data_IF_744631387796
#
_entry.id   IF_744631387796
#
_cell.length_a   1.000
_cell.length_b   1.000
_cell.length_c   1.000
_cell.angle_alpha   90.00
_cell.angle_beta   90.00
_cell.angle_gamma   90.00
#
_symmetry.space_group_name_H-M   'P 1'
#
loop_
_entity.id
_entity.type
_entity.pdbx_description
1 polymer ?
#
# COMPACT_ATOMS: atom_id res chain seq x y z
N UNK A 1 24.84 9.95 -8.70
CA UNK A 1 25.52 11.37 -8.44
C UNK A 1 24.80 12.60 -9.20
N UNK A 2 24.08 12.31 -10.21
CA UNK A 2 23.78 13.07 -11.45
C UNK A 2 22.68 14.08 -10.75
N UNK A 3 21.67 13.64 -10.09
CA UNK A 3 20.14 13.79 -10.02
C UNK A 3 20.06 15.11 -9.37
N UNK A 4 21.17 15.04 -8.55
CA UNK A 4 21.19 17.06 -7.67
C UNK A 4 21.64 17.76 -8.19
N UNK A 5 22.74 17.30 -8.84
CA UNK A 5 22.57 19.03 -10.00
C UNK A 5 21.63 19.36 -11.02
N UNK A 6 21.06 18.22 -11.65
CA UNK A 6 20.26 18.27 -12.50
C UNK A 6 18.71 18.65 -12.54
N UNK A 7 18.10 18.06 -11.33
CA UNK A 7 17.07 18.99 -10.77
C UNK A 7 16.70 19.73 -10.00
N UNK A 8 17.96 20.98 -9.67
CA UNK A 8 18.16 22.20 -8.68
C UNK A 8 18.28 21.50 -7.42
N UNK A 9 18.36 20.29 -6.80
CA UNK A 9 18.30 20.27 -5.39
C UNK A 9 19.75 20.33 -4.96
N UNK A 10 19.86 21.06 -3.51
CA UNK A 10 20.50 21.77 -3.05
C UNK A 10 22.33 20.60 -2.45
N UNK A 11 21.55 19.42 -2.63
CA UNK A 11 22.43 18.51 -2.14
C UNK A 11 21.77 16.98 -1.76
N UNK A 12 22.12 15.78 -1.20
CA UNK A 12 21.53 14.56 -1.73
C UNK A 12 20.45 13.96 -0.41
N UNK A 13 20.66 14.83 0.81
CA UNK A 13 19.75 14.94 1.54
C UNK A 13 19.10 15.68 1.15
N UNK A 14 18.64 17.02 0.63
CA UNK A 14 17.33 17.62 0.19
C UNK A 14 16.73 17.37 -0.92
N UNK A 15 17.41 16.38 -1.81
CA UNK A 15 16.55 15.57 -2.35
C UNK A 15 15.69 14.55 -1.43
N UNK A 16 16.63 13.63 -0.31
CA UNK A 16 15.91 12.75 -0.02
C UNK A 16 14.75 13.39 1.06
N UNK A 17 14.81 14.39 1.34
CA UNK A 17 13.67 14.96 2.34
C UNK A 17 12.58 15.40 1.24
N UNK A 18 12.91 16.11 -0.06
CA UNK A 18 11.29 16.44 -0.78
C UNK A 18 10.75 14.96 -1.60
N UNK A 19 11.80 13.87 -2.20
CA UNK A 19 11.06 13.18 -2.62
C UNK A 19 10.71 11.99 -1.45
N UNK A 20 10.87 12.00 -0.57
CA UNK A 20 10.41 10.79 0.61
C UNK A 20 9.03 11.06 0.88
N UNK A 21 8.52 9.91 0.52
CA UNK A 21 7.00 9.77 1.05
C UNK A 21 6.39 9.79 2.23
N UNK A 22 7.61 9.99 3.15
CA UNK A 22 7.23 9.61 4.78
C UNK A 22 6.96 10.88 5.60
N UNK A 23 6.94 12.08 4.83
CA UNK A 23 6.51 13.55 5.64
C UNK A 23 4.94 13.59 5.18
N UNK A 24 4.65 12.63 4.38
CA UNK A 24 2.92 13.57 4.07
C UNK A 24 2.04 12.01 4.20
N UNK A 25 2.61 11.17 4.83
CA UNK A 25 1.87 10.00 5.33
C UNK A 25 0.84 10.41 6.73
N UNK A 26 1.08 11.39 7.45
CA UNK A 26 0.46 11.95 7.90
C UNK A 26 -1.13 12.83 7.63
N UNK A 27 -0.98 12.79 6.42
CA UNK A 27 -1.95 13.69 5.53
C UNK A 27 -2.38 12.55 4.94
N UNK A 28 -2.80 11.67 4.71
CA UNK A 28 -3.84 10.59 4.06
C UNK A 28 -4.45 10.20 4.53
N UNK A 29 -5.95 11.06 4.10
CA UNK A 29 -7.47 11.07 4.29
C UNK A 29 -8.11 9.72 3.51
N UNK A 30 -7.55 8.97 2.82
CA UNK A 30 -8.16 7.84 1.57
C UNK A 30 -7.52 6.75 2.93
N UNK A 31 -8.53 5.83 2.86
CA UNK A 31 -8.56 4.36 3.78
C UNK A 31 -7.47 4.10 2.65
N UNK A 32 -6.48 3.08 3.58
CA UNK A 32 -5.12 3.06 2.98
C UNK A 32 -4.62 1.65 3.63
N UNK A 33 -4.52 0.80 3.32
CA UNK A 33 -3.93 -0.55 3.49
C UNK A 33 -2.36 -0.51 3.37
N UNK A 34 -1.34 -0.68 4.29
CA UNK A 34 -0.34 -0.64 4.34
C UNK A 34 0.20 -2.78 5.05
N UNK A 35 0.81 -3.09 4.11
CA UNK A 35 0.99 -4.05 4.16
C UNK A 35 2.81 -4.27 4.11
N UNK A 36 3.46 -5.03 4.89
CA UNK A 36 5.20 -5.01 4.91
C UNK A 36 5.44 -6.10 6.03
N UNK A 37 6.43 -6.43 5.34
CA UNK A 37 7.39 -7.82 5.86
C UNK A 37 8.62 -7.39 6.58
N UNK A 38 9.12 -8.14 7.65
CA UNK A 38 10.31 -7.45 8.83
C UNK A 38 11.42 -8.22 8.02
N UNK A 39 11.38 -8.89 7.42
CA UNK A 39 12.42 -9.45 6.47
C UNK A 39 12.68 -9.13 5.05
N UNK A 40 12.16 -7.97 4.69
CA UNK A 40 11.82 -7.37 3.62
C UNK A 40 13.67 -6.87 3.75
N UNK A 41 14.43 -7.18 2.25
CA UNK A 41 15.89 -6.29 2.52
C UNK A 41 15.87 -5.22 1.56
N UNK A 42 14.61 -4.76 0.98
CA UNK A 42 14.83 -3.93 0.28
C UNK A 42 13.29 -2.52 0.65
N UNK A 43 12.25 -3.21 1.25
CA UNK A 43 11.72 -2.14 2.28
C UNK A 43 11.39 -2.39 3.51
N UNK A 44 12.76 -2.34 4.60
CA UNK A 44 13.22 -2.24 6.12
C UNK A 44 11.97 -1.44 6.65
N UNK A 45 11.01 -1.94 7.85
CA UNK A 45 10.46 -1.35 8.32
C UNK A 45 10.60 0.18 9.09
N UNK A 46 12.29 0.18 9.04
CA UNK A 46 13.01 1.19 9.70
C UNK A 46 12.40 2.66 8.43
N UNK A 47 12.30 2.21 7.57
CA UNK A 47 11.33 3.28 6.57
C UNK A 47 10.34 3.89 6.47
N UNK A 48 8.97 2.86 7.05
CA UNK A 48 7.99 3.70 7.59
C UNK A 48 7.99 4.83 8.82
N UNK A 49 7.45 5.62 8.89
CA UNK A 49 7.25 6.70 9.96
C UNK A 49 6.43 6.14 11.26
N UNK A 50 6.77 5.36 11.65
CA UNK A 50 5.74 4.41 12.76
C UNK A 50 5.17 5.20 13.53
N UNK A 51 5.40 6.24 13.61
CA UNK A 51 4.02 7.37 14.87
C UNK A 51 3.04 7.69 14.06
N UNK A 52 3.25 8.47 12.99
CA UNK A 52 2.40 9.08 11.72
C UNK A 52 1.43 8.01 11.56
N UNK A 53 1.98 7.17 11.18
CA UNK A 53 0.97 6.16 10.82
C UNK A 53 0.40 4.97 11.41
N UNK A 54 0.69 4.98 12.87
CA UNK A 54 -0.14 4.48 13.91
C UNK A 54 -1.27 5.50 14.67
N UNK A 55 -1.01 6.68 14.35
CA UNK A 55 -1.84 7.90 15.01
C UNK A 55 -2.71 8.22 14.02
N UNK A 56 -2.70 7.86 12.85
CA UNK A 56 -3.97 8.10 11.25
C UNK A 56 -4.97 7.06 10.95
N UNK A 57 -6.33 7.60 11.27
CA UNK A 57 -7.12 6.71 11.48
C UNK A 57 -7.45 5.97 9.79
N UNK A 58 -6.97 6.56 9.15
CA UNK A 58 -7.08 6.01 7.34
C UNK A 58 -6.10 5.26 7.29
N UNK A 59 -5.39 5.14 8.26
CA UNK A 59 -4.29 3.80 7.97
C UNK A 59 -4.18 2.82 8.53
N UNK A 60 -4.39 1.50 8.09
CA UNK A 60 -3.99 -0.20 8.58
C UNK A 60 -2.93 -0.21 8.39
N UNK A 61 -2.08 -1.04 8.99
CA UNK A 61 -0.74 -1.47 9.19
C UNK A 61 -0.76 -2.93 9.35
N UNK A 62 -0.11 -3.83 8.82
CA UNK A 62 -0.03 -5.17 8.71
C UNK A 62 1.20 -5.59 8.71
N UNK A 63 1.65 -5.91 10.15
CA UNK A 63 3.08 -6.39 9.81
C UNK A 63 3.35 -7.74 9.58
N UNK A 64 4.27 -8.70 8.82
CA UNK A 64 4.42 -10.06 9.01
C UNK A 64 6.15 -10.27 9.46
N UNK A 65 5.98 -11.50 9.83
CA UNK A 65 7.41 -11.83 9.96
C UNK A 65 8.52 -12.43 8.95
N UNK A 66 7.57 -12.58 7.71
CA UNK A 66 8.04 -13.15 6.52
C UNK A 66 7.11 -12.97 5.39
N UNK A 67 7.72 -12.78 4.62
CA UNK A 67 7.18 -12.26 3.20
C UNK A 67 8.01 -11.05 2.59
N UNK A 68 7.16 -10.03 1.49
CA UNK A 68 7.98 -8.71 1.09
C UNK A 68 8.39 -8.61 -0.20
N UNK A 69 8.98 -8.33 -0.77
CA UNK A 69 9.62 -7.98 -2.10
C UNK A 69 8.74 -8.39 -3.45
N UNK A 70 8.46 -9.88 -3.30
CA UNK A 70 8.38 -10.51 -4.20
C UNK A 70 6.97 -11.44 -4.26
N UNK A 71 6.93 -11.72 -3.02
CA UNK A 71 5.47 -12.51 -2.67
C UNK A 71 5.50 -12.92 -1.33
N UNK A 72 4.01 -12.73 -0.45
CA UNK A 72 3.57 -13.23 0.86
C UNK A 72 3.43 -14.71 0.96
N UNK A 73 4.57 -15.71 -0.14
CA UNK A 73 3.62 -17.01 -0.25
C UNK A 73 3.15 -17.88 1.07
N UNK A 74 2.26 -18.47 1.16
CA UNK A 74 1.89 -19.70 2.23
C UNK A 74 1.65 -21.01 2.12
N UNK A 75 2.11 -21.98 3.06
CA UNK A 75 1.74 -22.95 3.11
C UNK A 75 3.30 -23.90 2.43
N UNK A 76 3.60 -25.57 2.40
CA UNK A 76 4.45 -26.02 2.48
C UNK A 76 4.70 -26.18 0.35
N UNK A 77 3.40 -26.23 0.18
CA UNK A 77 2.96 -25.99 -1.67
C UNK A 77 2.49 -24.76 -1.70
N UNK A 78 3.13 -23.87 -2.74
CA UNK A 78 2.11 -22.56 -3.30
C UNK A 78 1.38 -22.98 -4.56
N UNK A 79 -0.10 -23.54 -3.86
CA UNK A 79 -1.09 -24.17 -4.91
C UNK A 79 -2.11 -23.02 -4.49
N UNK A 80 -2.33 -22.10 -4.02
CA UNK A 80 -3.05 -20.87 -3.41
C UNK A 80 -2.36 -19.40 -3.71
N UNK A 81 -3.65 -18.35 -3.70
CA UNK A 81 -3.38 -17.32 -3.48
C UNK A 81 -2.10 -17.14 -2.53
N UNK A 82 -1.21 -15.81 -2.84
CA UNK A 82 -0.31 -15.38 -1.60
C UNK A 82 -1.46 -14.98 -0.80
N UNK A 83 -0.70 -14.65 0.63
CA UNK A 83 -1.44 -13.62 2.01
C UNK A 83 -1.72 -12.40 1.74
N UNK A 84 -0.53 -11.71 0.87
CA UNK A 84 -1.14 -10.40 0.24
C UNK A 84 -2.43 -10.30 -0.69
N UNK A 85 -3.03 -11.21 -1.77
CA UNK A 85 -4.31 -10.90 -2.43
C UNK A 85 -5.41 -11.56 -1.45
N UNK A 86 -5.04 -12.35 -0.54
CA UNK A 86 -5.99 -12.57 0.34
C UNK A 86 -6.84 -11.15 1.54
N UNK A 87 -5.48 -10.53 1.79
CA UNK A 87 -5.68 -9.15 2.69
C UNK A 87 -5.88 -8.27 1.75
N UNK A 88 -5.64 -8.09 0.76
CA UNK A 88 -5.83 -7.02 -0.37
C UNK A 88 -7.56 -6.99 -0.78
N UNK A 89 -8.14 -8.75 -0.84
CA UNK A 89 -9.52 -8.65 -1.21
C UNK A 89 -10.32 -8.46 0.19
N UNK A 90 -9.83 -9.14 1.16
CA UNK A 90 -10.51 -9.21 2.82
C UNK A 90 -10.85 -7.17 2.95
N UNK A 91 -10.19 -6.51 2.58
CA UNK A 91 -9.61 -5.00 2.72
C UNK A 91 -11.12 -4.19 2.26
N UNK A 92 -10.57 -4.50 0.67
CA UNK A 92 -11.52 -4.13 -0.33
C UNK A 92 -12.90 -4.43 0.13
N UNK A 93 -13.43 -5.88 0.42
CA UNK A 93 -14.30 -6.15 0.77
C UNK A 93 -15.11 -5.08 1.88
N UNK A 94 -14.42 -5.31 2.88
CA UNK A 94 -14.69 -4.67 3.94
C UNK A 94 -14.92 -3.31 4.26
N UNK A 95 -13.98 -2.36 3.07
CA UNK A 95 -14.55 -0.82 2.60
C UNK A 95 -15.58 -1.25 1.46
N UNK A 96 -16.32 -1.85 1.13
CA UNK A 96 -17.05 -1.14 -0.17
C UNK A 96 -18.47 -1.66 0.85
N UNK A 97 -18.65 -3.18 1.92
CA UNK A 97 -19.39 -3.18 3.09
C UNK A 97 -20.10 -1.68 3.52
N UNK A 98 -18.28 -1.12 4.43
CA UNK A 98 -18.59 -0.09 5.09
C UNK A 98 -18.95 1.36 4.28
N UNK A 99 -18.98 0.98 2.72
CA UNK A 99 -19.37 2.22 1.54
C UNK A 99 -21.37 1.98 1.69
N UNK A 100 -21.96 1.07 2.15
CA UNK A 100 -23.00 0.38 1.86
C UNK A 100 -22.96 -0.17 -0.02
N UNK A 101 -22.10 -0.60 -0.34
CA UNK A 101 -22.04 -0.90 -1.87
C UNK A 101 -22.43 -1.98 -2.50
N UNK A 102 -23.50 -2.08 -3.20
CA UNK A 102 -24.00 -2.98 -3.79
C UNK A 102 -23.25 -3.33 -4.91
N UNK A 103 -22.90 -4.95 -5.03
CA UNK A 103 -22.51 -5.59 -6.02
C UNK A 103 -23.21 -5.54 -6.70
N UNK A 104 -23.65 -5.50 -7.89
CA UNK A 104 -23.96 -5.72 -9.40
C UNK A 104 -23.28 -6.76 -9.70
N UNK A 105 -23.52 -7.87 -10.26
CA UNK A 105 -22.86 -8.92 -11.36
C UNK A 105 -22.73 -8.29 -12.78
N UNK A 106 -22.00 -8.32 -12.92
CA UNK A 106 -21.66 -7.62 -14.26
C UNK A 106 -21.49 -8.80 -15.14
N UNK A 107 -22.18 -9.22 -15.88
CA UNK A 107 -22.04 -10.56 -16.68
C UNK A 107 -21.15 -10.31 -18.43
N UNK A 108 -20.96 -9.77 -18.22
CA UNK A 108 -20.04 -9.42 -19.99
C UNK A 108 -18.58 -8.96 -19.48
N UNK A 109 -17.49 -9.90 -20.02
CA UNK A 109 -15.97 -9.89 -19.78
C UNK A 109 -15.59 -8.72 -20.73
N UNK A 110 -16.42 -8.26 -21.31
CA UNK A 110 -15.93 -7.27 -22.08
C UNK A 110 -15.35 -5.42 -21.79
N UNK A 111 -16.23 -5.70 -20.20
CA UNK A 111 -16.49 -3.90 -19.84
C UNK A 111 -15.40 -3.67 -18.44
N UNK A 112 -14.43 -4.75 -18.09
CA UNK A 112 -13.68 -4.74 -16.54
C UNK A 112 -12.62 -3.13 -16.59
N UNK A 113 -13.09 -2.35 -17.11
CA UNK A 113 -12.19 -1.21 -16.60
C UNK A 113 -13.26 -0.23 -16.80
N UNK A 114 -13.82 -0.31 -15.99
CA UNK A 114 -14.38 1.19 -15.34
C UNK A 114 -14.89 1.16 -13.73
N UNK A 115 -13.70 1.11 -13.12
CA UNK A 115 -14.33 1.76 -11.49
C UNK A 115 -14.39 3.18 -11.46
N UNK A 116 -15.62 3.36 -11.85
CA UNK A 116 -15.85 4.76 -11.81
C UNK A 116 -16.04 5.01 -9.86
N UNK A 117 -15.26 5.87 -9.59
CA UNK A 117 -14.64 6.12 -8.00
C UNK A 117 -15.82 7.48 -8.46
N UNK A 118 -16.88 7.66 -7.33
CA UNK A 118 -17.27 9.32 -7.62
C UNK A 118 -16.17 10.04 -6.92
N UNK A 119 -16.32 10.95 -7.68
CA UNK A 119 -15.03 12.38 -7.60
C UNK A 119 -16.26 12.91 -6.39
N UNK A 120 -14.93 12.90 -5.23
CA UNK A 120 -15.28 13.94 -3.81
C UNK A 120 -15.20 15.36 -4.42
#
# INVERSE_FOLDING_TARGET
HTIVPQYGFRNVEHYYSVASPNQYVKSIRIPTLVLSAIDDPICPIGGLPQDDVLQNPSIIVIKTLEGGHVSYLQGWWPKSFSYDNIVVVDYIKARLKQMNYQWEKQTDVESIIDINIPKQ
#
